data_IF_000209712932
#
_entry.id   IF_000209712932
#
_cell.length_a   1.000
_cell.length_b   1.000
_cell.length_c   1.000
_cell.angle_alpha   90.00
_cell.angle_beta   90.00
_cell.angle_gamma   90.00
#
_symmetry.space_group_name_H-M   'P 1'
#
loop_
_entity.id
_entity.type
_entity.pdbx_description
1 polymer ?
#
# COMPACT_ATOMS: atom_id res chain seq x y z
N UNK A 1 6.72 -5.86 -7.31
CA UNK A 1 5.64 -5.32 -8.28
C UNK A 1 3.61 -5.14 -7.83
N UNK A 2 3.40 -5.83 -7.08
CA UNK A 2 2.45 -5.63 -6.19
C UNK A 2 2.00 -4.40 -5.24
N UNK A 3 3.36 -4.22 -4.32
CA UNK A 3 3.31 -2.69 -3.61
C UNK A 3 3.08 -1.91 -4.54
N UNK A 4 3.21 -1.85 -5.56
CA UNK A 4 3.65 -0.40 -6.26
C UNK A 4 2.12 -0.62 -7.06
N UNK A 5 1.74 -1.76 -7.56
CA UNK A 5 0.42 -1.36 -8.30
C UNK A 5 -0.83 -0.80 -7.30
N UNK A 6 -0.89 -1.31 -5.53
CA UNK A 6 -1.67 -0.59 -4.51
C UNK A 6 -1.61 1.08 -4.37
N UNK A 7 -0.04 1.13 -4.35
CA UNK A 7 0.19 2.05 -3.97
C UNK A 7 -0.26 3.43 -4.74
N UNK A 8 0.24 3.23 -6.16
CA UNK A 8 -0.97 4.21 -7.40
C UNK A 8 -1.77 4.43 -7.24
N UNK A 9 -2.65 3.36 -6.95
CA UNK A 9 -4.35 3.48 -6.37
C UNK A 9 -4.65 4.39 -5.43
N UNK A 10 -3.72 4.47 -4.58
CA UNK A 10 -4.18 5.22 -3.26
C UNK A 10 -3.95 6.92 -4.01
N UNK A 11 -4.71 7.89 -3.45
CA UNK A 11 -4.95 9.21 -3.72
C UNK A 11 -4.38 9.62 -1.93
N UNK A 12 -3.27 10.36 -2.24
CA UNK A 12 -3.01 11.61 -0.88
C UNK A 12 -4.13 12.01 -0.31
N UNK A 13 -4.33 11.83 0.77
CA UNK A 13 -5.54 12.46 1.87
C UNK A 13 -6.67 11.80 2.15
N UNK A 14 -6.95 10.39 0.79
CA UNK A 14 -8.22 9.72 0.78
C UNK A 14 -8.07 8.72 1.30
N UNK A 15 -9.48 8.00 1.67
CA UNK A 15 -9.40 6.50 2.28
C UNK A 15 -10.04 5.95 0.69
N UNK A 16 -9.50 4.96 0.91
CA UNK A 16 -10.19 3.76 -0.28
C UNK A 16 -10.24 2.41 0.50
N UNK A 17 -11.63 2.28 -0.48
CA UNK A 17 -11.50 0.26 0.29
C UNK A 17 -10.60 -0.42 -0.30
N UNK A 18 -9.74 -1.46 0.60
CA UNK A 18 -9.24 -2.25 -0.13
C UNK A 18 -10.06 -3.41 -1.05
N UNK A 19 -11.50 -3.77 -1.00
CA UNK A 19 -12.34 -4.22 -1.91
C UNK A 19 -12.59 -3.55 -3.31
N UNK A 20 -12.37 -1.72 -3.04
CA UNK A 20 -12.33 -1.51 -4.42
C UNK A 20 -10.50 -1.49 -5.46
N UNK A 21 -9.71 -1.23 -4.54
CA UNK A 21 -8.94 -1.51 -5.28
C UNK A 21 -8.68 -3.09 -5.15
N UNK A 22 -9.18 -4.04 -4.71
CA UNK A 22 -9.01 -5.52 -5.35
C UNK A 22 -9.61 -5.73 -6.23
N UNK A 23 -11.04 -5.33 -6.85
CA UNK A 23 -11.78 -5.09 -7.78
C UNK A 23 -11.09 -4.85 -9.10
N UNK A 24 -10.44 -3.28 -8.88
CA UNK A 24 -9.80 -2.71 -10.18
C UNK A 24 -8.45 -3.40 -10.90
N UNK A 25 -8.27 -3.89 -9.24
CA UNK A 25 -6.44 -4.81 -9.62
C UNK A 25 -6.89 -6.06 -10.04
N UNK A 26 -8.17 -6.58 -9.87
CA UNK A 26 -8.33 -8.10 -10.38
C UNK A 26 -7.51 -8.89 -9.52
N UNK A 27 -7.05 -8.95 -7.96
CA UNK A 27 -6.25 -9.29 -7.37
C UNK A 27 -7.14 -9.64 -5.84
N UNK A 28 -6.53 -10.85 -5.68
CA UNK A 28 -7.43 -11.20 -3.97
C UNK A 28 -7.13 -10.05 -3.41
N UNK A 29 -8.12 -9.82 -2.68
CA UNK A 29 -8.50 -8.79 -0.92
C UNK A 29 -7.41 -8.94 -0.22
N UNK A 30 -7.10 -10.37 -0.17
CA UNK A 30 -5.82 -11.15 1.19
C UNK A 30 -4.55 -10.19 0.49
N UNK A 31 -4.43 -10.01 -0.86
CA UNK A 31 -3.05 -9.58 -1.32
C UNK A 31 -3.01 -8.17 -1.26
N UNK A 32 -4.27 -7.55 -1.51
CA UNK A 32 -4.52 -5.77 -1.16
C UNK A 32 -4.02 -5.04 0.70
N UNK A 33 -5.02 -6.09 1.39
CA UNK A 33 -4.77 -6.32 2.52
C UNK A 33 -3.54 -6.46 3.22
N UNK A 34 -2.75 -6.98 2.49
CA UNK A 34 -0.99 -7.70 2.74
C UNK A 34 0.09 -6.46 2.67
N UNK A 35 -0.26 -5.87 1.23
CA UNK A 35 0.15 -4.85 1.00
C UNK A 35 -0.10 -3.32 1.53
N UNK A 36 -1.49 -2.99 2.28
CA UNK A 36 -1.96 -1.79 2.67
C UNK A 36 -1.33 -2.22 4.16
N UNK A 37 -1.08 -2.98 5.10
CA UNK A 37 0.21 -3.09 6.10
C UNK A 37 1.12 -3.37 6.09
N UNK A 38 1.55 -3.44 4.73
CA UNK A 38 3.09 -3.21 4.84
C UNK A 38 3.48 -1.72 4.50
N UNK A 39 2.74 -0.72 3.45
CA UNK A 39 2.50 0.10 3.45
C UNK A 39 2.10 1.28 5.01
N UNK A 40 1.34 0.48 5.63
CA UNK A 40 1.18 1.03 6.82
C UNK A 40 2.50 1.32 7.80
N UNK A 41 2.89 0.00 8.18
CA UNK A 41 4.18 -0.64 8.95
C UNK A 41 4.99 0.40 8.62
N UNK A 42 5.47 0.46 7.36
CA UNK A 42 6.38 1.45 6.88
C UNK A 42 6.26 3.16 6.87
N UNK A 43 5.06 3.85 7.48
CA UNK A 43 4.86 4.64 7.51
C UNK A 43 4.31 5.67 6.32
N UNK A 44 4.05 4.83 5.27
CA UNK A 44 3.39 5.02 3.93
C UNK A 44 2.12 5.19 3.56
N UNK A 45 1.11 4.82 4.39
CA UNK A 45 -0.20 4.52 4.88
C UNK A 45 -0.63 4.96 5.74
N UNK A 46 -1.84 4.65 6.16
CA UNK A 46 -2.87 4.26 7.10
C UNK A 46 -3.70 3.19 6.53
N UNK A 47 -3.82 2.00 7.58
CA UNK A 47 -4.53 0.92 7.33
C UNK A 47 -5.96 0.92 8.59
N UNK A 48 -6.81 0.87 8.54
CA UNK A 48 -8.22 0.79 9.18
C UNK A 48 -8.60 -0.77 9.59
N UNK A 49 -9.20 -0.22 10.74
CA UNK A 49 -9.93 -1.70 11.16
C UNK A 49 -11.63 -1.83 10.04
N UNK A 50 -12.09 -0.91 9.39
CA UNK A 50 -13.06 -1.37 8.10
C UNK A 50 -12.35 -1.75 6.92
N UNK A 51 -10.85 -2.34 7.31
CA UNK A 51 -10.30 -2.54 5.91
C UNK A 51 -10.47 -1.30 4.88
N UNK A 52 -9.74 0.07 5.42
CA UNK A 52 -9.78 1.07 4.48
C UNK A 52 -8.51 1.62 4.76
N UNK A 53 -7.72 2.07 3.40
CA UNK A 53 -6.13 2.18 3.23
C UNK A 53 -6.22 3.79 2.50
N UNK A 54 -5.53 4.70 3.42
CA UNK A 54 -4.96 5.96 3.02
C UNK A 54 -3.24 6.03 2.83
N UNK A 55 -3.31 6.92 1.54
CA UNK A 55 -1.82 7.09 1.76
C UNK A 55 -1.64 8.78 2.47
N UNK A 56 -0.23 8.41 2.45
CA UNK A 56 0.41 9.37 3.92
C UNK A 56 1.01 10.50 3.07
N UNK A 57 1.40 12.12 2.59
CA UNK A 57 1.70 12.92 1.88
C UNK A 57 2.86 12.90 2.23
N UNK A 58 4.22 12.88 0.79
CA UNK A 58 5.72 13.12 0.62
C UNK A 58 6.66 11.87 1.21
N UNK A 59 5.11 10.72 0.34
CA UNK A 59 5.76 9.34 0.59
C UNK A 59 6.68 8.62 -0.77
N UNK A 60 6.57 9.61 -1.81
CA UNK A 60 6.98 8.97 -2.90
C UNK A 60 8.47 8.93 -2.99
N UNK A 61 9.48 9.49 -2.39
CA UNK A 61 10.99 8.81 -2.67
C UNK A 61 10.81 8.20 -1.18
N UNK A 62 10.96 7.93 -0.79
CA UNK A 62 10.41 6.69 0.89
C UNK A 62 10.01 4.92 0.09
N UNK A 63 8.85 5.79 -0.12
CA UNK A 63 8.41 4.33 -1.28
C UNK A 63 9.43 3.79 -1.65
N UNK A 64 10.14 3.83 -2.51
CA UNK A 64 11.14 3.87 -3.64
C UNK A 64 12.70 3.19 -2.84
N UNK A 65 12.80 3.84 -1.80
CA UNK A 65 14.12 3.71 -0.78
C UNK A 65 13.90 2.15 0.37
N UNK A 66 12.39 1.81 0.43
CA UNK A 66 11.52 1.01 1.18
C UNK A 66 11.28 0.01 0.71
N UNK A 67 10.98 -0.16 -1.05
CA UNK A 67 10.79 -1.20 -2.24
C UNK A 67 12.23 -1.72 -2.32
N UNK A 68 13.12 -1.01 -2.36
CA UNK A 68 14.86 -1.44 -2.53
C UNK A 68 15.35 -1.98 -2.01
N UNK A 69 15.12 -1.55 0.06
CA UNK A 69 15.60 -2.26 1.24
C UNK A 69 15.25 -3.64 1.60
N UNK A 70 13.74 -3.99 0.76
CA UNK A 70 12.90 -5.15 0.86
C UNK A 70 13.79 -6.06 -0.05
N UNK A 71 13.80 -5.85 -0.89
CA UNK A 71 14.39 -6.23 -2.22
C UNK A 71 16.09 -6.54 -2.06
N UNK A 72 16.52 -6.06 -1.13
CA UNK A 72 17.93 -5.69 -1.06
C UNK A 72 18.18 -6.53 -0.09
N UNK A 73 17.28 -6.90 1.27
CA UNK A 73 17.60 -7.70 2.21
C UNK A 73 17.58 -9.42 2.17
N UNK A 74 19.10 -10.28 1.90
CA UNK A 74 18.08 -11.59 2.22
C UNK A 74 17.70 -11.61 3.37
N UNK A 75 16.58 -12.24 3.62
CA UNK A 75 16.15 -12.79 4.66
C UNK A 75 16.13 -14.61 4.37
#
# INVERSE_FOLDING_TARGET
MLLWYVWIRLVDGTWHKVDEIASQLRIPKSAVCWAAKFLSDHGLAEYDEEEEVRRLHDSRSRFEDIVRSTISSPR
#
